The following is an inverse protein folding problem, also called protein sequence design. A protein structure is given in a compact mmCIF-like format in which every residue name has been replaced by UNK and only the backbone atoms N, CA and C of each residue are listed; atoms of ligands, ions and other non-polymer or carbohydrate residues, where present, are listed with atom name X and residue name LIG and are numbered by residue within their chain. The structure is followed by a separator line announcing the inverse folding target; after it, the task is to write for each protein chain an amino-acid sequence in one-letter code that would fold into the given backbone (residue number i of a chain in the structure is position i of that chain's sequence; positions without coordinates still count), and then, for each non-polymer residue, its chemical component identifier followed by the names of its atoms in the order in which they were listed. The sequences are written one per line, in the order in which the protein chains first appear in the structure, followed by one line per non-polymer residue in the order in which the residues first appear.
data_IF_953639667072
#
_entry.id   IF_953639667072
#
_cell.length_a   1.000
_cell.length_b   1.000
_cell.length_c   1.000
_cell.angle_alpha   90.00
_cell.angle_beta   90.00
_cell.angle_gamma   90.00
#
_symmetry.space_group_name_H-M   'P 1'
#
loop_
_entity.id
_entity.type
_entity.pdbx_description
1 polymer ?
#
# COMPACT_ATOMS: atom_id res chain seq x y z
N UNK A 1 15.95 -34.35 -11.72
CA UNK A 1 16.11 -33.41 -10.52
C UNK A 1 15.78 -32.22 -10.15
N UNK A 2 14.72 -32.48 -9.54
CA UNK A 2 13.93 -31.14 -9.55
C UNK A 2 14.18 -30.13 -8.55
N UNK A 3 14.72 -29.24 -9.41
CA UNK A 3 14.86 -27.84 -8.32
C UNK A 3 14.01 -26.96 -7.73
N UNK A 4 13.96 -26.71 -6.27
CA UNK A 4 12.86 -26.06 -5.57
C UNK A 4 12.84 -24.57 -6.80
N UNK A 5 11.26 -24.84 -6.72
CA UNK A 5 11.52 -22.66 -6.68
C UNK A 5 11.54 -22.12 -5.56
N UNK A 6 12.66 -21.20 -5.96
CA UNK A 6 13.29 -20.42 -5.23
C UNK A 6 12.19 -18.97 -4.74
N UNK A 7 11.23 -19.03 -3.80
CA UNK A 7 10.53 -17.99 -3.64
C UNK A 7 10.95 -16.69 -4.27
N UNK A 8 10.45 -16.51 -5.37
CA UNK A 8 10.61 -14.80 -6.23
C UNK A 8 10.87 -14.34 -5.09
N UNK A 9 11.71 -13.47 -4.60
CA UNK A 9 11.65 -12.12 -4.42
C UNK A 9 11.08 -11.28 -5.04
N UNK A 10 10.00 -10.93 -4.93
CA UNK A 10 9.06 -10.08 -5.83
C UNK A 10 10.01 -8.83 -6.35
N UNK A 11 10.81 -9.16 -7.70
CA UNK A 11 11.39 -8.62 -8.32
C UNK A 11 10.12 -7.50 -8.43
N UNK A 12 10.56 -6.18 -7.99
CA UNK A 12 10.43 -4.89 -7.93
C UNK A 12 10.25 -4.68 -9.49
N UNK A 13 8.65 -4.62 -9.69
CA UNK A 13 8.47 -4.46 -11.19
C UNK A 13 8.84 -3.32 -11.50
N UNK A 14 8.27 -2.04 -13.33
CA UNK A 14 9.20 -0.91 -13.56
C UNK A 14 8.55 -0.53 -12.24
N UNK A 15 9.97 0.41 -11.58
CA UNK A 15 9.79 0.96 -10.34
C UNK A 15 8.47 1.68 -9.94
N UNK A 16 7.54 0.48 -9.06
CA UNK A 16 6.56 0.76 -8.87
C UNK A 16 6.17 2.02 -7.92
N UNK A 17 5.41 3.24 -8.61
CA UNK A 17 5.55 5.05 -8.17
C UNK A 17 4.91 4.08 -6.81
N UNK A 18 5.75 5.05 -5.55
CA UNK A 18 4.77 5.00 -4.08
C UNK A 18 4.56 5.73 -3.51
N UNK A 19 3.54 6.14 -3.18
CA UNK A 19 3.43 7.48 -2.71
C UNK A 19 2.75 7.04 -1.50
N UNK A 20 3.62 8.16 -0.42
CA UNK A 20 3.05 8.24 0.88
C UNK A 20 1.97 8.87 1.14
N UNK A 21 0.64 7.84 2.14
CA UNK A 21 -0.45 8.51 2.51
C UNK A 21 -0.63 8.33 3.73
N UNK A 22 -1.06 9.87 4.42
CA UNK A 22 -1.59 10.01 5.45
C UNK A 22 -3.01 9.35 6.03
N UNK A 23 -3.50 8.64 7.33
CA UNK A 23 -4.24 8.43 7.41
C UNK A 23 -5.13 9.27 8.66
N UNK A 24 -5.92 10.02 8.39
CA UNK A 24 -6.56 10.94 9.40
C UNK A 24 -7.48 10.18 10.90
N UNK A 25 -7.71 8.99 10.62
CA UNK A 25 -8.83 8.64 11.27
C UNK A 25 -8.47 7.86 12.67
N UNK A 26 -8.99 7.92 13.45
CA UNK A 26 -7.87 6.91 14.74
C UNK A 26 -8.61 5.79 14.88
N UNK A 27 -9.57 5.07 14.29
CA UNK A 27 -9.95 3.76 13.73
C UNK A 27 -9.16 2.93 12.82
N UNK A 28 -8.77 1.99 13.69
CA UNK A 28 -7.83 0.80 12.78
C UNK A 28 -8.75 0.56 11.34
N UNK A 29 -7.76 0.27 9.75
CA UNK A 29 -8.56 -0.32 9.11
C UNK A 29 -7.21 -0.74 8.39
N UNK A 30 -8.04 -1.96 7.41
CA UNK A 30 -7.37 -2.45 6.87
C UNK A 30 -7.56 -2.51 5.40
N UNK A 31 -6.85 -2.03 4.63
CA UNK A 31 -7.29 -1.26 3.09
C UNK A 31 -6.26 -2.83 2.00
N UNK A 32 -7.03 -2.95 1.01
CA UNK A 32 -6.63 -4.27 0.23
C UNK A 32 -6.30 -3.30 -1.14
N UNK A 33 -5.30 -2.90 -1.59
CA UNK A 33 -4.55 -2.43 -2.98
C UNK A 33 -5.93 -2.99 -3.90
N UNK A 34 -6.39 -1.84 -4.97
CA UNK A 34 -7.03 -2.21 -6.02
C UNK A 34 -6.11 -2.69 -6.87
N UNK A 35 -5.26 -2.01 -7.01
CA UNK A 35 -3.88 -2.08 -8.31
C UNK A 35 -3.26 -3.11 -7.96
N UNK A 36 -2.62 -3.10 -6.84
CA UNK A 36 -0.87 -4.11 -6.31
C UNK A 36 -2.28 -5.33 -5.55
N UNK A 37 -3.37 -5.51 -5.58
CA UNK A 37 -3.63 -6.72 -4.52
C UNK A 37 -3.37 -7.05 -2.97
N UNK A 38 -2.25 -5.89 -2.68
CA UNK A 38 -1.85 -5.80 -1.19
C UNK A 38 -2.60 -4.90 -0.37
N UNK A 39 -2.01 -5.76 0.66
CA UNK A 39 -2.93 -5.26 2.29
C UNK A 39 -1.80 -4.15 2.86
N UNK A 40 -2.93 -3.15 3.10
CA UNK A 40 -2.57 -2.44 3.89
C UNK A 40 -2.62 -2.13 5.03
N UNK A 41 -2.13 -2.27 6.29
CA UNK A 41 -3.06 -1.27 7.86
C UNK A 41 -2.50 0.33 7.67
N UNK A 42 -3.84 0.82 8.31
CA UNK A 42 -3.34 1.76 8.70
C UNK A 42 -4.28 1.79 9.70
N UNK A 43 -3.34 2.65 11.14
CA UNK A 43 -3.51 2.83 12.78
C UNK A 43 -3.77 4.01 13.31
N UNK A 44 -3.87 4.73 14.18
CA UNK A 44 -3.61 5.99 14.73
C UNK A 44 -1.88 5.81 15.38
N UNK A 45 -1.13 4.67 15.43
CA UNK A 45 0.28 4.39 15.66
C UNK A 45 0.99 4.47 14.26
N UNK A 46 0.01 4.23 13.33
CA UNK A 46 1.70 4.10 12.19
C UNK A 46 0.35 4.91 10.98
N UNK A 47 0.28 5.73 11.31
CA UNK A 47 -0.81 6.79 10.05
C UNK A 47 -0.10 6.99 8.86
N UNK A 48 0.88 6.85 8.66
CA UNK A 48 1.55 7.15 7.35
C UNK A 48 2.41 5.81 6.77
N UNK A 49 1.98 5.98 6.06
CA UNK A 49 2.03 4.21 4.62
C UNK A 49 2.72 4.44 3.20
N UNK A 50 3.26 4.23 2.79
CA UNK A 50 4.01 4.01 1.52
C UNK A 50 3.23 2.92 0.68
N UNK A 51 2.12 3.92 -0.16
CA UNK A 51 1.38 2.92 -1.39
C UNK A 51 1.62 2.99 -2.31
N UNK A 52 1.56 1.92 -3.04
CA UNK A 52 1.53 1.96 -4.70
C UNK A 52 0.80 2.92 -5.03
N UNK A 53 1.39 3.59 -6.26
CA UNK A 53 0.45 5.11 -6.61
C UNK A 53 -1.08 4.91 -7.42
N UNK A 54 -1.18 3.57 -7.56
CA UNK A 54 -2.52 2.75 -8.69
C UNK A 54 -3.77 2.54 -7.06
N UNK A 55 -3.01 2.26 -6.34
CA UNK A 55 -4.08 2.06 -4.86
C UNK A 55 -4.18 3.26 -4.32
N UNK A 56 -3.17 4.25 -3.85
CA UNK A 56 -3.13 5.79 -3.69
C UNK A 56 -4.74 6.35 -4.15
N UNK A 57 -4.65 6.19 -5.44
CA UNK A 57 -5.53 6.71 -6.39
C UNK A 57 -7.20 6.66 -5.48
N UNK A 58 -7.14 5.28 -4.66
CA UNK A 58 -8.63 5.02 -4.26
C UNK A 58 -8.45 5.30 -3.08
N UNK A 59 -7.37 5.44 -2.11
CA UNK A 59 -7.48 5.71 -1.05
C UNK A 59 -7.70 7.28 -1.07
N UNK A 60 -6.95 8.04 -1.50
CA UNK A 60 -7.02 9.42 -1.71
C UNK A 60 -8.88 10.22 -1.93
N UNK A 61 -9.44 9.21 -2.73
CA UNK A 61 -10.86 9.65 -2.95
C UNK A 61 -11.66 9.45 -1.89
N UNK A 62 -10.87 8.86 -0.40
CA UNK A 62 -11.47 8.93 0.64
C UNK A 62 -11.29 10.31 1.87
N UNK A 63 -11.92 11.28 2.12
CA UNK A 63 -11.91 11.61 3.30
C UNK A 63 -10.51 11.75 4.20
N UNK A 64 -10.57 10.11 4.57
CA UNK A 64 -10.18 10.00 5.50
C UNK A 64 -7.87 9.97 4.99
N UNK A 65 -8.27 9.67 3.62
CA UNK A 65 -6.68 9.94 3.13
C UNK A 65 -6.33 11.02 2.52
N UNK A 66 -4.52 11.16 3.21
CA UNK A 66 -4.28 12.67 2.46
C UNK A 66 -3.06 12.20 1.93
N UNK A 67 -2.49 12.76 0.78
CA UNK A 67 -1.03 12.18 0.33
C UNK A 67 -0.29 13.44 1.03
N UNK A 68 0.98 12.50 1.36
CA UNK A 68 1.78 13.33 1.78
C UNK A 68 2.97 13.27 0.74
N UNK A 69 3.40 14.36 0.29
CA UNK A 69 4.58 14.50 -0.77
C UNK A 69 5.81 14.47 0.33
#
# INVERSE_FOLDING_TARGET
MNTPPTPARTAAGPAERRVLVHYRASAPVVVRGVASGRLYEFDASQPTLYVAEGDAVALLRSRWFERRD
#
